data_IF_731972877069
#
_entry.id   IF_731972877069
#
_cell.length_a   1.000
_cell.length_b   1.000
_cell.length_c   1.000
_cell.angle_alpha   90.00
_cell.angle_beta   90.00
_cell.angle_gamma   90.00
#
_symmetry.space_group_name_H-M   'P 1'
#
loop_
_entity.id
_entity.type
_entity.pdbx_description
1 polymer ?
#
# COMPACT_ATOMS: atom_id res chain seq x y z
N UNK A 1 -16.84 -20.91 4.25
CA UNK A 1 -16.43 -19.85 5.35
C UNK A 1 -15.88 -19.10 5.03
N UNK A 2 -16.15 -17.90 5.12
CA UNK A 2 -15.18 -16.46 4.77
C UNK A 2 -14.94 -16.21 5.96
N UNK A 3 -14.09 -15.27 5.50
CA UNK A 3 -13.63 -14.08 7.19
C UNK A 3 -15.31 -13.96 7.77
N UNK A 4 -14.62 -13.99 9.26
CA UNK A 4 -15.25 -13.27 9.67
C UNK A 4 -15.47 -11.85 10.39
N UNK A 5 -16.07 -10.68 10.65
CA UNK A 5 -15.92 -9.93 10.75
C UNK A 5 -15.04 -9.87 11.99
N UNK A 6 -14.88 -10.05 13.02
CA UNK A 6 -13.61 -10.39 14.21
C UNK A 6 -12.12 -10.65 13.37
N UNK A 7 -12.17 -11.61 12.54
CA UNK A 7 -10.80 -11.80 11.57
C UNK A 7 -10.45 -10.43 10.55
N UNK A 8 -11.75 -9.93 9.76
CA UNK A 8 -11.33 -8.42 9.15
C UNK A 8 -11.01 -7.53 9.85
N UNK A 9 -11.10 -7.36 10.86
CA UNK A 9 -11.36 -6.47 11.84
C UNK A 9 -9.80 -6.31 12.57
N UNK A 10 -9.39 -7.40 13.09
CA UNK A 10 -8.27 -7.93 13.56
C UNK A 10 -7.16 -7.90 12.18
N UNK A 11 -7.31 -7.99 11.15
CA UNK A 11 -6.94 -7.74 10.01
C UNK A 11 -6.10 -5.98 9.70
N UNK A 12 -7.76 -5.55 9.98
CA UNK A 12 -7.34 -3.74 9.45
C UNK A 12 -6.98 -3.26 10.64
N UNK A 13 -7.05 -3.58 11.53
CA UNK A 13 -6.23 -2.77 12.74
C UNK A 13 -4.76 -3.24 12.80
N UNK A 14 -4.39 -4.59 12.97
CA UNK A 14 -3.47 -4.78 12.67
C UNK A 14 -2.70 -4.03 11.50
N UNK A 15 -3.22 -3.94 10.14
CA UNK A 15 -2.79 -3.04 9.18
C UNK A 15 -2.41 -1.73 9.54
N UNK A 16 -3.42 -0.65 10.42
CA UNK A 16 -3.36 0.59 10.47
C UNK A 16 -2.36 0.61 11.71
N UNK A 17 -2.21 -0.42 12.63
CA UNK A 17 -1.36 -0.01 13.42
C UNK A 17 0.25 -0.59 13.62
N UNK A 18 0.56 -1.52 12.25
CA UNK A 18 1.43 -2.04 11.70
C UNK A 18 2.84 -0.80 10.97
N UNK A 19 3.46 -0.02 12.04
CA UNK A 19 4.11 0.94 11.77
C UNK A 19 5.31 0.38 10.62
N UNK A 20 5.37 -1.31 10.77
CA UNK A 20 6.66 -1.85 9.60
C UNK A 20 6.08 -1.31 7.88
N UNK A 21 5.17 -1.63 7.91
CA UNK A 21 4.24 -1.01 6.46
C UNK A 21 4.78 0.51 6.20
N UNK A 22 4.67 0.86 7.32
CA UNK A 22 4.85 2.59 7.11
C UNK A 22 6.75 2.93 7.12
N UNK A 23 7.25 2.23 7.59
CA UNK A 23 8.87 2.56 7.45
C UNK A 23 9.34 1.50 6.55
N UNK A 24 9.07 0.71 5.95
CA UNK A 24 9.71 -0.55 4.34
C UNK A 24 8.96 1.19 3.56
N UNK A 25 7.84 1.08 3.36
CA UNK A 25 7.37 2.00 2.57
C UNK A 25 8.37 3.82 2.28
N UNK A 26 8.20 4.35 3.55
CA UNK A 26 9.65 5.27 3.78
C UNK A 26 10.86 4.97 2.76
N UNK A 27 11.37 3.92 3.62
CA UNK A 27 12.46 3.33 3.27
C UNK A 27 12.99 2.73 1.46
N UNK A 28 11.38 2.50 0.75
CA UNK A 28 11.80 2.03 -0.44
C UNK A 28 11.25 3.59 -0.88
N UNK A 29 11.31 4.36 -0.12
CA UNK A 29 10.54 5.70 -1.03
C UNK A 29 12.35 6.37 -1.37
N UNK A 30 13.00 6.32 0.09
CA UNK A 30 13.84 7.30 0.19
C UNK A 30 14.99 6.78 -0.95
N UNK A 31 14.76 5.13 -1.13
CA UNK A 31 15.50 4.50 -2.22
C UNK A 31 15.59 4.53 -3.35
N UNK A 32 14.38 4.56 -4.12
CA UNK A 32 13.32 4.65 -5.51
C UNK A 32 13.49 5.75 -5.88
N UNK A 33 13.01 7.19 -5.08
CA UNK A 33 12.69 8.89 -5.24
C UNK A 33 14.11 9.28 -6.08
N UNK A 34 15.33 9.29 -5.99
CA UNK A 34 16.11 9.35 -6.97
C UNK A 34 15.59 9.03 -8.23
N UNK A 35 14.96 7.84 -8.87
CA UNK A 35 14.37 8.31 -10.25
C UNK A 35 13.53 8.87 -10.62
N UNK A 36 12.62 9.31 -9.41
CA UNK A 36 11.53 10.58 -10.05
C UNK A 36 12.32 11.58 -10.10
N UNK A 37 11.65 12.45 -10.97
CA UNK A 37 12.01 13.90 -11.25
C UNK A 37 11.04 14.57 -10.49
N UNK A 38 11.51 15.48 -9.26
CA UNK A 38 10.28 16.53 -8.61
C UNK A 38 9.62 17.59 -10.17
N UNK A 39 10.60 18.03 -10.60
CA UNK A 39 10.36 19.10 -11.67
C UNK A 39 10.12 18.70 -13.27
N UNK A 40 10.12 16.99 -13.34
CA UNK A 40 9.27 16.39 -14.60
C UNK A 40 7.78 15.70 -14.67
N UNK A 41 7.03 16.30 -15.04
CA UNK A 41 5.30 15.52 -15.40
C UNK A 41 6.04 14.08 -16.00
N UNK A 42 7.47 13.74 -16.58
CA UNK A 42 7.58 12.84 -17.63
C UNK A 42 7.13 12.03 -16.75
N UNK A 43 6.36 10.64 -17.14
CA UNK A 43 6.34 9.68 -15.97
C UNK A 43 6.77 8.69 -16.86
N UNK A 44 8.34 8.05 -16.73
CA UNK A 44 9.00 7.54 -17.16
C UNK A 44 8.78 5.67 -16.88
N UNK A 45 9.36 4.76 -18.19
CA UNK A 45 8.98 3.81 -17.48
C UNK A 45 9.34 2.91 -16.54
N UNK A 46 10.53 3.67 -15.39
CA UNK A 46 11.03 3.33 -14.36
C UNK A 46 10.19 3.73 -13.57
N UNK A 47 9.22 4.33 -13.23
CA UNK A 47 8.03 4.65 -12.23
C UNK A 47 7.11 3.49 -12.08
N UNK A 48 6.77 2.61 -13.59
CA UNK A 48 6.26 1.96 -13.53
C UNK A 48 6.93 0.27 -12.99
N UNK A 49 8.22 0.48 -13.23
CA UNK A 49 8.70 -0.69 -12.36
C UNK A 49 8.90 -0.35 -10.94
N UNK A 50 9.24 1.17 -10.51
CA UNK A 50 9.24 1.03 -8.98
C UNK A 50 7.82 0.66 -8.51
N UNK A 51 6.82 1.10 -8.84
CA UNK A 51 5.42 0.80 -8.82
C UNK A 51 5.11 -0.91 -8.35
N UNK A 52 5.36 -1.34 -9.91
CA UNK A 52 5.29 -2.90 -9.60
C UNK A 52 6.48 -3.75 -8.06
N UNK A 53 7.42 -3.59 -8.29
CA UNK A 53 7.99 -3.41 -6.58
C UNK A 53 7.49 -3.03 -5.68
N UNK A 54 6.92 -2.05 -5.49
CA UNK A 54 6.39 -1.67 -4.28
C UNK A 54 4.61 -2.46 -4.00
N UNK A 55 4.27 -2.68 -5.15
CA UNK A 55 2.72 -3.62 -5.47
C UNK A 55 3.33 -4.78 -4.51
N UNK A 56 4.69 -5.36 -5.24
CA UNK A 56 4.85 -6.93 -4.72
C UNK A 56 5.26 -6.69 -3.11
N UNK A 57 6.23 -5.64 -2.77
CA UNK A 57 6.20 -5.51 -1.59
C UNK A 57 4.83 -5.14 -0.75
N UNK A 58 4.18 -4.93 -0.97
CA UNK A 58 2.41 -4.75 -0.26
C UNK A 58 2.18 -6.22 -0.30
N UNK A 59 2.01 -6.77 -1.54
CA UNK A 59 1.49 -8.03 -1.56
C UNK A 59 1.89 -9.18 -0.60
N UNK A 60 3.12 -8.99 -0.71
CA UNK A 60 4.08 -9.96 0.77
C UNK A 60 3.39 -9.36 2.01
N UNK A 61 3.77 -8.42 2.62
CA UNK A 61 3.11 -8.01 3.49
C UNK A 61 2.00 -8.11 4.34
N UNK A 62 1.00 -8.05 3.49
CA UNK A 62 0.05 -8.60 3.52
C UNK A 62 -0.45 -9.69 3.31
N UNK A 63 0.23 -10.95 2.68
CA UNK A 63 0.45 -11.83 3.05
C UNK A 63 1.15 -12.88 4.25
N UNK A 64 2.15 -11.74 4.66
CA UNK A 64 2.68 -11.82 6.20
C UNK A 64 1.68 -11.59 7.33
N UNK A 65 1.07 -10.44 7.13
CA UNK A 65 0.65 -10.41 7.89
C UNK A 65 -1.30 -11.20 8.14
N UNK A 66 -1.69 -11.70 6.80
CA UNK A 66 -2.65 -12.56 6.72
C UNK A 66 -2.30 -13.72 7.49
N UNK A 67 -1.57 -14.12 7.35
CA UNK A 67 -0.77 -15.83 7.23
C UNK A 67 -0.71 -15.53 9.19
N UNK A 68 0.16 -14.53 9.66
CA UNK A 68 -0.03 -13.82 11.15
C UNK A 68 -0.93 -14.51 11.60
N UNK A 69 -2.29 -13.96 11.18
CA UNK A 69 -3.59 -14.19 11.45
C UNK A 69 -4.24 -15.08 11.85
N UNK A 70 -3.48 -15.85 10.83
CA UNK A 70 -4.49 -17.46 10.20
C UNK A 70 -5.14 -17.52 9.19
N UNK A 71 -5.13 -16.10 8.03
CA UNK A 71 -6.45 -16.10 7.17
C UNK A 71 -5.30 -16.17 5.75
N UNK A 72 -5.91 -16.70 4.90
CA UNK A 72 -5.68 -17.04 3.60
C UNK A 72 -5.67 -15.88 2.71
N UNK A 73 -4.61 -15.08 2.01
CA UNK A 73 -4.76 -14.23 0.91
C UNK A 73 -6.16 -14.51 -0.26
N UNK A 74 -6.47 -15.97 -0.46
CA UNK A 74 -7.59 -15.51 -1.12
C UNK A 74 -8.84 -15.96 -0.38
N UNK A 75 -8.93 -16.10 0.62
CA UNK A 75 -10.14 -15.71 2.30
C UNK A 75 -10.45 -14.37 1.74
N UNK A 76 -9.45 -13.35 2.01
CA UNK A 76 -9.02 -12.24 2.17
C UNK A 76 -10.07 -11.84 0.88
N UNK A 77 -9.40 -12.01 -0.11
CA UNK A 77 -9.85 -11.21 -1.21
C UNK A 77 -11.10 -11.84 -1.92
N UNK A 78 -11.60 -12.87 -1.58
CA UNK A 78 -13.34 -13.29 -1.89
C UNK A 78 -13.96 -12.57 -0.82
N UNK A 79 -13.42 -11.98 0.53
CA UNK A 79 -14.28 -11.83 1.79
C UNK A 79 -14.34 -10.07 1.19
N UNK A 80 -13.43 -9.26 0.37
CA UNK A 80 -13.60 -8.23 -0.30
C UNK A 80 -14.55 -8.25 -1.27
N UNK A 81 -13.98 -9.49 -2.44
CA UNK A 81 -15.33 -9.32 -3.11
C UNK A 81 -16.74 -9.06 -3.02
N UNK A 82 -16.91 -10.20 -1.94
CA UNK A 82 -18.46 -10.55 -1.13
C UNK A 82 -18.88 -9.03 -0.73
N UNK A 83 -17.83 -8.04 0.33
CA UNK A 83 -18.77 -7.10 0.45
C UNK A 83 -18.92 -5.86 -0.66
N UNK A 84 -18.25 -5.93 -1.16
CA UNK A 84 -18.47 -5.18 -2.88
C UNK A 84 -19.80 -5.08 -3.19
N UNK A 85 -20.31 -7.07 -3.08
CA UNK A 85 -21.33 -7.26 -3.96
C UNK A 85 -22.36 -6.99 -2.92
N UNK A 86 -22.30 -7.14 -1.58
CA UNK A 86 -23.51 -6.94 -0.42
C UNK A 86 -23.43 -6.11 -0.32
N UNK A 87 -22.22 -4.98 -0.14
CA UNK A 87 -22.81 -3.72 0.24
C UNK A 87 -22.34 -3.33 1.86
N UNK A 88 -21.57 -3.97 2.11
CA UNK A 88 -20.99 -3.82 3.18
C UNK A 88 -20.17 -2.90 3.65
N UNK A 89 -20.40 -2.08 4.33
CA UNK A 89 -19.62 -0.70 4.39
C UNK A 89 -18.07 -0.88 5.05
N UNK A 90 -18.21 -1.44 6.07
CA UNK A 90 -16.56 -1.05 6.79
C UNK A 90 -15.71 -1.90 5.84
N UNK A 91 -16.04 -3.15 5.47
CA UNK A 91 -14.86 -3.73 4.59
C UNK A 91 -14.69 -3.26 2.95
N UNK A 92 -16.10 -2.67 2.53
CA UNK A 92 -16.12 -1.57 1.33
C UNK A 92 -14.86 -0.41 2.12
N UNK A 93 -14.96 0.64 2.76
CA UNK A 93 -14.13 1.46 3.61
C UNK A 93 -12.79 1.27 3.31
N UNK A 94 -11.84 -0.07 3.91
CA UNK A 94 -10.84 -1.33 4.19
C UNK A 94 -10.32 -1.00 2.91
N UNK A 95 -11.22 -1.54 2.06
CA UNK A 95 -10.80 -1.88 0.62
C UNK A 95 -10.85 -0.64 0.08
N UNK A 96 -11.31 0.63 -0.14
CA UNK A 96 -10.79 1.89 -0.73
C UNK A 96 -9.74 2.27 -0.29
N UNK A 97 -9.50 1.84 1.14
CA UNK A 97 -8.21 2.57 1.85
C UNK A 97 -6.93 1.70 1.14
N UNK A 98 -7.07 0.25 1.41
CA UNK A 98 -6.03 -0.49 0.57
C UNK A 98 -5.82 -0.06 -1.19
N UNK A 99 -6.89 0.47 -1.95
CA UNK A 99 -6.82 0.83 -3.29
C UNK A 99 -6.29 2.45 -3.11
N UNK A 100 -6.65 2.93 -2.02
CA UNK A 100 -6.00 4.73 -1.90
C UNK A 100 -4.16 4.66 -1.46
N UNK A 101 -4.34 3.36 -0.95
CA UNK A 101 -2.32 3.18 -0.53
C UNK A 101 -1.95 2.82 -1.82
N UNK A 102 -2.36 1.81 -2.81
CA UNK A 102 -1.87 1.09 -3.21
C UNK A 102 -2.18 1.97 -4.64
N UNK A 103 -2.58 3.02 -4.48
CA UNK A 103 -3.08 3.94 -5.90
C UNK A 103 -1.34 4.09 -6.48
N UNK A 104 -1.67 4.31 -7.85
CA UNK A 104 -0.59 4.82 -8.32
C UNK A 104 -0.06 6.43 -8.21
N UNK A 105 -1.14 7.54 -8.30
CA UNK A 105 -1.22 9.03 -8.40
C UNK A 105 -0.81 8.83 -6.68
N UNK A 106 -1.36 8.10 -5.97
CA UNK A 106 -0.34 8.55 -4.26
C UNK A 106 0.49 8.20 -3.72
N UNK A 107 0.67 6.99 -4.60
CA UNK A 107 2.46 6.50 -4.46
C UNK A 107 3.20 7.81 -5.04
N UNK A 108 2.85 7.93 -6.69
CA UNK A 108 3.63 9.08 -7.18
C UNK A 108 3.66 10.57 -6.59
N UNK A 109 2.88 10.54 -6.24
CA UNK A 109 3.00 11.95 -4.88
C UNK A 109 4.06 11.67 -3.89
N UNK A 110 3.41 10.75 -3.17
CA UNK A 110 4.65 10.54 -1.78
C UNK A 110 6.06 10.39 -2.73
N UNK A 111 6.14 9.74 -3.41
CA UNK A 111 7.70 9.27 -4.27
C UNK A 111 8.05 10.69 -4.64
N UNK A 112 7.45 11.54 -5.10
CA UNK A 112 7.58 13.12 -5.75
C UNK A 112 8.22 14.19 -4.72
N UNK A 113 6.94 13.99 -3.15
CA UNK A 113 7.44 14.79 -1.82
C UNK A 113 8.27 14.16 -1.44
N UNK A 114 9.10 13.52 -1.21
CA UNK A 114 10.24 12.76 -0.52
C UNK A 114 11.42 12.95 -1.39
N UNK A 115 11.15 12.99 -2.52
CA UNK A 115 11.91 13.39 -3.34
C UNK A 115 12.33 14.72 -3.53
N UNK A 116 11.48 15.77 -2.99
CA UNK A 116 11.12 17.11 -3.11
C UNK A 116 12.13 17.44 -1.83
N UNK A 117 11.41 16.97 -0.62
CA UNK A 117 12.11 17.13 0.97
C UNK A 117 14.04 16.91 0.52
N UNK A 118 14.02 15.72 0.34
CA UNK A 118 15.34 15.02 -0.28
C UNK A 118 16.27 16.20 -0.84
N UNK A 119 15.89 17.01 -2.01
CA UNK A 119 16.76 17.73 -2.69
C UNK A 119 16.66 19.08 -1.97
N UNK A 120 15.49 19.45 -1.24
CA UNK A 120 15.72 20.87 -0.49
C UNK A 120 16.93 20.67 0.77
N UNK A 121 17.00 19.47 1.57
CA UNK A 121 17.99 19.39 2.30
C UNK A 121 19.48 19.25 1.54
N UNK A 122 19.52 18.80 0.78
CA UNK A 122 20.76 18.89 0.07
C UNK A 122 21.09 20.14 -0.17
N UNK A 123 20.34 21.24 -0.26
CA UNK A 123 20.53 22.38 -1.20
C UNK A 123 20.58 23.26 -0.36
N UNK A 124 20.82 23.07 1.33
CA UNK A 124 20.54 23.96 2.22
C UNK A 124 22.31 23.76 2.61
#
# INVERSE_FOLDING_TARGET
>A
MGLTEEQFQQVCEAFICDDSFSDSFETFAQENCDVFDSDSEEQKLEYTEVYKKFQELFDVKIAELLASKGVSTDDFYNACKEAVATGDSDREEFMKMLLAITDYDMFLTTMREEKLKKDREVAA
#
